data_IF_869304454255
#
_entry.id   IF_869304454255
#
_cell.length_a   1.000
_cell.length_b   1.000
_cell.length_c   1.000
_cell.angle_alpha   90.00
_cell.angle_beta   90.00
_cell.angle_gamma   90.00
#
_symmetry.space_group_name_H-M   'P 1'
#
loop_
_entity.id
_entity.type
_entity.pdbx_description
1 polymer ?
#
# COMPACT_ATOMS: atom_id res chain seq x y z
N UNK A 1 -0.87 9.14 3.75
CA UNK A 1 -1.77 9.33 4.97
C UNK A 1 -1.88 7.92 5.35
N UNK A 2 -1.99 7.90 6.68
CA UNK A 2 -2.18 6.12 7.79
C UNK A 2 -3.62 6.35 8.33
N UNK A 3 -4.71 5.23 8.19
CA UNK A 3 -5.63 4.55 8.61
C UNK A 3 -4.86 3.94 10.37
N UNK A 4 -4.81 5.14 11.18
CA UNK A 4 -4.13 4.64 12.18
C UNK A 4 -5.11 3.79 13.52
N UNK A 5 -6.48 3.64 13.07
CA UNK A 5 -7.21 2.47 13.80
C UNK A 5 -7.52 1.43 13.61
N UNK A 6 -6.51 0.91 12.27
CA UNK A 6 -6.86 -0.19 11.81
C UNK A 6 -4.80 -1.49 12.08
N UNK A 7 -4.56 -1.74 12.91
CA UNK A 7 -3.50 -2.28 12.98
C UNK A 7 -3.16 -3.88 12.20
N UNK A 8 -2.03 -3.85 11.44
CA UNK A 8 -1.80 -5.23 10.98
C UNK A 8 -0.35 -5.72 11.53
N UNK A 9 -0.55 -7.04 11.59
CA UNK A 9 1.46 -7.01 12.59
C UNK A 9 1.40 -6.31 14.00
N UNK A 10 1.02 -5.18 14.34
CA UNK A 10 0.71 -4.43 15.44
C UNK A 10 1.28 -2.80 14.78
N UNK A 11 1.58 -2.64 13.06
CA UNK A 11 1.79 -1.59 12.57
C UNK A 11 0.25 -0.88 11.86
N UNK A 12 0.54 0.50 11.88
CA UNK A 12 -0.81 0.94 11.19
C UNK A 12 -1.09 0.00 9.60
N UNK A 13 -2.27 -0.31 9.42
CA UNK A 13 -2.86 -0.62 8.02
C UNK A 13 -2.19 0.01 6.84
N UNK A 14 -1.30 -0.37 5.76
CA UNK A 14 -0.91 0.23 4.48
C UNK A 14 -2.23 0.01 3.81
N UNK A 15 -2.35 1.35 3.23
CA UNK A 15 -3.34 1.57 1.93
C UNK A 15 -3.16 2.73 0.92
N UNK A 16 -3.69 2.55 0.00
CA UNK A 16 -3.79 3.29 -1.09
C UNK A 16 -3.56 5.09 -0.86
N UNK A 17 -2.34 5.69 -1.36
CA UNK A 17 -1.98 6.84 -0.76
C UNK A 17 -0.85 7.14 0.87
N UNK A 18 -0.90 5.67 1.45
CA UNK A 18 0.42 5.38 2.16
C UNK A 18 1.48 6.12 1.88
N UNK A 19 2.58 6.66 2.29
CA UNK A 19 4.14 7.28 2.20
C UNK A 19 4.90 6.10 1.72
N UNK A 20 5.74 5.88 0.65
CA UNK A 20 6.73 5.36 0.26
C UNK A 20 8.05 5.95 0.44
N UNK A 21 8.86 6.00 1.21
CA UNK A 21 10.42 6.56 0.80
C UNK A 21 11.51 5.59 0.52
N UNK A 22 11.59 6.52 -1.22
CA UNK A 22 12.79 6.00 -1.67
C UNK A 22 13.97 6.48 -1.58
N UNK A 23 15.08 5.87 -1.65
CA UNK A 23 16.26 6.26 -1.44
C UNK A 23 16.80 6.73 -2.65
N UNK A 24 16.37 6.61 -3.88
CA UNK A 24 16.98 7.35 -5.20
C UNK A 24 16.74 8.40 -5.68
N UNK A 25 17.98 9.00 -5.99
CA UNK A 25 17.36 10.91 -5.68
C UNK A 25 16.63 11.35 -6.41
N UNK A 26 16.14 11.00 -7.89
CA UNK A 26 15.20 11.49 -7.96
C UNK A 26 13.94 11.28 -7.90
N UNK A 27 13.73 10.29 -7.02
CA UNK A 27 12.09 9.33 -6.21
C UNK A 27 12.12 10.47 -4.90
N UNK A 28 13.43 10.85 -4.05
CA UNK A 28 13.39 11.29 -2.71
C UNK A 28 12.71 12.75 -3.43
N UNK A 29 13.16 12.94 -3.82
CA UNK A 29 12.95 14.33 -4.62
C UNK A 29 11.07 14.49 -4.51
N UNK A 30 10.85 13.62 -4.40
CA UNK A 30 8.97 13.13 -4.77
C UNK A 30 8.51 13.44 -3.30
N UNK A 31 9.56 13.42 -2.50
CA UNK A 31 8.97 13.80 -1.36
C UNK A 31 7.53 13.18 -0.40
N UNK A 32 6.94 13.44 0.22
CA UNK A 32 5.31 13.23 0.47
C UNK A 32 4.62 12.96 -0.93
N UNK A 33 4.74 13.20 -1.85
CA UNK A 33 3.77 12.93 -2.95
C UNK A 33 4.58 11.14 -3.10
N UNK A 34 5.60 11.02 -2.87
CA UNK A 34 5.89 9.15 -2.86
C UNK A 34 4.72 8.35 -2.15
N UNK A 35 3.96 7.65 -2.87
CA UNK A 35 2.75 6.90 -2.19
C UNK A 35 2.34 5.69 -3.13
N UNK A 36 1.79 4.62 -2.13
CA UNK A 36 1.53 3.44 -2.80
C UNK A 36 0.25 4.25 -3.97
N UNK A 37 -0.12 3.77 -4.97
CA UNK A 37 -1.09 3.63 -6.22
C UNK A 37 -2.15 2.98 -6.03
N UNK A 38 -3.43 3.51 -6.35
CA UNK A 38 -4.70 2.63 -6.45
C UNK A 38 -3.91 1.42 -7.38
N UNK A 39 -4.82 0.08 -7.16
CA UNK A 39 -4.57 -0.95 -8.44
C UNK A 39 -5.24 -1.44 -8.94
N UNK A 40 -5.38 -0.86 -10.45
CA UNK A 40 -6.84 -1.45 -11.16
C UNK A 40 -6.94 -2.63 -11.14
N UNK A 41 -6.30 -3.20 -10.87
CA UNK A 41 -6.49 -5.25 -10.96
C UNK A 41 -7.38 -5.35 -9.60
N UNK A 42 -7.60 -4.39 -8.26
CA UNK A 42 -8.39 -4.68 -6.71
C UNK A 42 -9.63 -4.14 -7.62
N UNK A 43 -9.90 -3.21 -8.40
CA UNK A 43 -11.29 -2.58 -8.81
C UNK A 43 -12.03 -3.74 -9.68
N UNK A 44 -11.24 -5.07 -9.94
CA UNK A 44 -12.02 -5.95 -10.49
C UNK A 44 -12.00 -7.21 -9.67
N UNK A 45 -11.16 -7.29 -8.37
CA UNK A 45 -11.07 -8.76 -7.95
C UNK A 45 -12.02 -8.36 -6.34
N UNK A 46 -12.63 -7.23 -6.14
CA UNK A 46 -13.13 -7.25 -5.16
C UNK A 46 -11.94 -6.36 -3.96
N UNK A 47 -12.53 -5.56 -4.04
CA UNK A 47 -11.49 -4.11 -2.87
C UNK A 47 -12.24 -4.77 -1.40
N UNK A 48 -10.92 -4.94 -0.39
CA UNK A 48 -10.92 -5.02 1.17
C UNK A 48 -10.72 -3.74 1.35
N UNK A 49 -11.13 -2.54 1.35
CA UNK A 49 -11.08 -1.10 2.51
C UNK A 49 -11.02 -1.48 3.80
N UNK A 50 -9.80 -0.32 4.32
CA UNK A 50 -9.27 -0.27 5.74
C UNK A 50 -9.62 1.55 5.79
N UNK A 51 -10.20 1.83 6.46
CA UNK A 51 -11.09 2.92 6.96
C UNK A 51 -11.25 3.74 5.74
N UNK A 52 -12.01 2.55 5.11
CA UNK A 52 -12.71 3.87 3.75
C UNK A 52 -11.32 3.45 2.57
N UNK A 53 -10.35 3.47 2.62
CA UNK A 53 -9.30 3.35 2.13
C UNK A 53 -8.90 2.23 1.30
N UNK A 54 -8.64 1.70 -0.37
CA UNK A 54 -8.23 0.11 -0.93
C UNK A 54 -6.78 0.05 0.10
N UNK A 55 -7.10 -1.20 0.72
CA UNK A 55 -5.83 -1.95 1.05
C UNK A 55 -4.91 -2.21 0.25
N UNK A 56 -3.66 -1.96 1.05
CA UNK A 56 -2.33 -2.51 0.11
C UNK A 56 -1.82 -3.44 0.07
N UNK A 57 -1.92 -4.44 -1.35
CA UNK A 57 -1.24 -5.48 -1.43
C UNK A 57 -0.54 -6.01 -2.05
N UNK A 58 0.55 -6.94 -1.79
CA UNK A 58 1.84 -7.27 -2.41
C UNK A 58 1.42 -7.18 -4.04
N UNK A 59 2.29 -7.09 -4.39
CA UNK A 59 3.07 -6.18 -5.92
C UNK A 59 1.86 -4.91 -6.28
N UNK A 60 1.46 -4.06 -5.30
CA UNK A 60 0.75 -3.05 -6.03
C UNK A 60 2.03 -1.84 -5.64
N UNK A 61 1.47 -0.80 -6.63
CA UNK A 61 2.65 -0.07 -7.22
C UNK A 61 2.81 1.08 -6.62
N UNK A 62 4.06 1.73 -6.03
CA UNK A 62 4.55 3.11 -5.91
C UNK A 62 4.26 4.33 -6.85
N UNK A 63 4.39 5.73 -6.44
CA UNK A 63 4.21 6.33 -7.36
C UNK A 63 5.71 6.39 -8.31
N UNK A 64 7.06 5.72 -7.58
CA UNK A 64 7.95 5.82 -8.20
C UNK A 64 7.93 4.66 -8.86
N UNK A 65 6.85 3.76 -8.96
CA UNK A 65 7.24 2.29 -9.69
C UNK A 65 7.52 1.28 -9.09
N UNK A 66 8.41 1.61 -7.41
CA UNK A 66 8.46 0.29 -6.97
C UNK A 66 7.40 -0.82 -6.46
N UNK A 67 7.69 -1.91 -6.82
CA UNK A 67 6.46 -2.88 -6.15
C UNK A 67 6.67 -3.06 -4.46
N UNK A 68 5.55 -3.11 -4.12
CA UNK A 68 5.19 -3.72 -2.63
C UNK A 68 5.24 -5.48 -2.56
N UNK A 69 7.01 -5.63 -1.73
CA UNK A 69 7.36 -6.61 -2.02
C UNK A 69 7.12 -7.78 -0.50
N UNK A 70 6.73 -6.96 0.53
CA UNK A 70 6.29 -7.43 2.08
C UNK A 70 5.77 -6.73 2.84
N UNK A 71 5.34 -7.51 3.46
CA UNK A 71 3.60 -7.29 4.27
C UNK A 71 3.63 -8.42 5.64
N UNK A 72 2.66 -8.65 6.52
CA UNK A 72 2.59 -9.32 7.28
C UNK A 72 2.20 -10.68 6.85
N UNK A 73 3.39 -11.61 7.57
CA UNK A 73 3.64 -12.94 6.78
C UNK A 73 2.40 -13.88 7.63
N UNK A 74 0.94 -13.45 7.87
CA UNK A 74 -0.04 -14.13 8.07
C UNK A 74 -1.37 -13.63 7.88
N UNK A 75 -1.16 -12.55 6.89
CA UNK A 75 -2.27 -12.18 6.64
C UNK A 75 -2.70 -11.82 5.29
N UNK A 76 -3.51 -11.93 4.33
CA UNK A 76 -3.85 -12.49 3.50
C UNK A 76 -5.15 -11.44 2.85
N UNK A 77 -4.81 -10.04 2.12
CA UNK A 77 -5.60 -8.86 1.97
C UNK A 77 -6.49 -9.69 0.38
N UNK A 78 -7.67 -9.75 0.58
CA UNK A 78 -8.38 -9.78 -0.62
C UNK A 78 -8.56 -11.77 -0.74
N UNK A 79 -8.02 -12.72 0.24
CA UNK A 79 -8.47 -13.87 0.04
C UNK A 79 -6.75 -14.29 -0.79
N UNK A 80 -6.86 -15.55 -0.71
CA UNK A 80 -5.63 -16.75 -1.50
C UNK A 80 -5.54 -16.44 -2.99
N UNK A 81 -4.64 -15.70 -3.83
CA UNK A 81 -4.64 -15.45 -5.27
C UNK A 81 -5.24 -16.64 -6.42
#
# INVERSE_FOLDING_TARGET
>A
MAVATVLIGGRPAAVTGSLHVCVVPPHAALGPANVIMPNPAAAVTGQVLIGGLPAARMRDTTSCGAPIISGAPNVLIGGPM
#
